data_IF_047282849068
#
_entry.id   IF_047282849068
#
_cell.length_a   1.000
_cell.length_b   1.000
_cell.length_c   1.000
_cell.angle_alpha   90.00
_cell.angle_beta   90.00
_cell.angle_gamma   90.00
#
_symmetry.space_group_name_H-M   'P 1'
#
loop_
_entity.id
_entity.type
_entity.pdbx_description
1 polymer ?
#
# COMPACT_ATOMS: atom_id res chain seq x y z
N UNK A 1 -5.37 15.70 -49.87
CA UNK A 1 -5.03 14.72 -48.84
C UNK A 1 -3.01 14.87 -48.83
N UNK A 2 -2.68 14.99 -47.90
CA UNK A 2 -0.95 15.48 -47.61
C UNK A 2 -0.83 13.53 -48.16
N UNK A 3 0.46 13.55 -49.27
CA UNK A 3 1.13 12.14 -49.10
C UNK A 3 1.18 11.13 -47.61
N UNK A 4 0.97 10.41 -47.45
CA UNK A 4 0.95 9.61 -46.32
C UNK A 4 2.88 9.79 -46.42
N UNK A 5 3.55 10.38 -45.18
CA UNK A 5 4.68 10.04 -45.41
C UNK A 5 5.25 8.80 -44.40
N UNK A 6 6.08 7.99 -45.18
CA UNK A 6 6.41 6.70 -44.68
C UNK A 6 7.19 6.98 -43.52
N UNK A 7 8.15 7.53 -44.01
CA UNK A 7 9.60 8.11 -42.38
C UNK A 7 8.59 8.57 -40.82
N UNK A 8 7.48 9.48 -41.63
CA UNK A 8 7.03 10.12 -40.36
C UNK A 8 5.68 9.45 -39.64
N UNK A 9 5.65 8.31 -40.45
CA UNK A 9 4.60 7.08 -40.33
C UNK A 9 5.68 6.07 -39.19
N UNK A 10 6.44 5.66 -39.66
CA UNK A 10 7.75 4.74 -38.91
C UNK A 10 7.80 6.07 -37.31
N UNK A 11 8.26 6.95 -37.59
CA UNK A 11 9.03 7.58 -36.35
C UNK A 11 7.92 7.53 -35.57
N UNK A 12 6.41 7.81 -36.11
CA UNK A 12 5.33 7.63 -35.03
C UNK A 12 4.79 6.68 -34.27
N UNK A 13 5.16 5.58 -35.01
CA UNK A 13 4.63 4.00 -34.33
C UNK A 13 5.91 3.82 -33.40
N UNK A 14 7.10 4.28 -33.80
CA UNK A 14 8.15 3.96 -32.65
C UNK A 14 8.25 4.61 -31.31
N UNK A 15 7.65 5.67 -31.57
CA UNK A 15 7.50 6.83 -30.53
C UNK A 15 6.28 5.91 -29.33
N UNK A 16 5.20 5.71 -29.90
CA UNK A 16 4.08 4.82 -29.09
C UNK A 16 4.56 4.10 -28.34
N UNK A 17 5.48 3.27 -29.27
CA UNK A 17 6.20 2.10 -28.63
C UNK A 17 6.19 2.10 -27.64
N UNK A 18 7.97 3.07 -27.16
CA UNK A 18 8.51 3.62 -26.70
C UNK A 18 7.30 4.06 -24.86
N UNK A 19 6.53 5.16 -25.82
CA UNK A 19 5.65 5.40 -24.30
C UNK A 19 4.94 4.51 -23.62
N UNK A 20 4.51 3.14 -24.83
CA UNK A 20 3.46 1.81 -23.84
C UNK A 20 4.58 1.30 -22.82
N UNK A 21 5.87 0.86 -23.77
CA UNK A 21 7.23 0.42 -23.10
C UNK A 21 7.13 0.95 -21.69
N UNK A 22 7.53 2.11 -21.78
CA UNK A 22 7.83 2.87 -20.24
C UNK A 22 6.83 2.78 -19.59
N UNK A 23 5.34 2.75 -19.93
CA UNK A 23 4.22 2.57 -18.97
C UNK A 23 4.25 1.18 -18.57
N UNK A 24 4.24 0.35 -18.92
CA UNK A 24 4.49 -1.12 -18.61
C UNK A 24 5.81 -1.64 -17.97
N UNK A 25 7.08 -0.72 -18.03
CA UNK A 25 8.21 -0.86 -17.19
C UNK A 25 7.35 -0.27 -16.17
N UNK A 26 7.07 1.21 -16.11
CA UNK A 26 6.86 1.88 -14.58
C UNK A 26 5.26 1.08 -13.85
N UNK A 27 4.34 0.42 -13.86
CA UNK A 27 3.64 -0.54 -13.84
C UNK A 27 4.35 -2.26 -13.07
N UNK A 28 5.31 -2.60 -14.14
CA UNK A 28 6.24 -3.60 -13.30
C UNK A 28 7.03 -3.08 -12.03
N UNK A 29 7.62 -1.95 -12.10
CA UNK A 29 8.57 -1.87 -10.66
C UNK A 29 7.40 -1.43 -9.58
N UNK A 30 6.20 -0.68 -9.75
CA UNK A 30 5.14 -0.47 -8.93
C UNK A 30 4.40 -1.86 -8.46
N UNK A 31 4.38 -2.76 -9.22
CA UNK A 31 3.64 -4.54 -8.26
C UNK A 31 4.82 -4.97 -7.88
N UNK A 32 6.08 -4.57 -8.21
CA UNK A 32 7.17 -4.97 -6.85
C UNK A 32 7.39 -4.95 -6.25
N UNK A 33 7.41 -3.60 -5.90
CA UNK A 33 6.95 -2.68 -4.92
C UNK A 33 5.79 -2.50 -3.95
N UNK A 34 4.91 -2.83 -4.48
CA UNK A 34 3.51 -3.41 -3.71
C UNK A 34 4.02 -4.96 -3.37
N UNK A 35 4.53 -5.91 -3.52
CA UNK A 35 4.48 -6.84 -3.21
C UNK A 35 5.57 -7.15 -2.07
N UNK A 36 6.93 -6.46 -2.36
CA UNK A 36 7.86 -6.05 -1.13
C UNK A 36 7.28 -5.41 0.19
N UNK A 37 6.17 -4.46 -0.37
CA UNK A 37 5.50 -3.85 0.96
C UNK A 37 4.58 -4.98 1.92
N UNK A 38 3.72 -6.01 0.87
CA UNK A 38 2.93 -6.31 1.87
C UNK A 38 3.70 -7.37 2.46
N UNK A 39 5.09 -7.53 1.76
CA UNK A 39 5.81 -9.23 2.81
C UNK A 39 6.01 -8.23 3.94
N UNK A 40 6.83 -7.32 3.82
CA UNK A 40 7.01 -6.40 5.11
C UNK A 40 5.47 -6.01 6.28
N UNK A 41 4.68 -5.89 5.68
CA UNK A 41 3.56 -5.77 6.60
C UNK A 41 3.26 -6.85 7.27
N UNK A 42 3.33 -8.17 6.36
CA UNK A 42 3.13 -9.77 6.68
C UNK A 42 4.30 -9.87 7.83
N UNK A 43 5.31 -9.27 8.17
CA UNK A 43 6.29 -9.57 8.54
C UNK A 43 5.81 -8.67 10.00
N UNK A 44 5.75 -7.49 9.56
CA UNK A 44 5.17 -6.88 10.91
C UNK A 44 4.22 -7.30 11.81
N UNK A 45 3.18 -7.82 11.03
CA UNK A 45 2.01 -8.34 11.47
C UNK A 45 2.20 -9.22 12.64
N UNK A 46 3.28 -10.61 12.09
CA UNK A 46 3.68 -11.41 12.96
C UNK A 46 4.57 -11.06 14.13
N UNK A 47 5.64 -9.96 14.11
CA UNK A 47 5.95 -9.51 14.99
C UNK A 47 5.03 -8.95 16.09
N UNK A 48 4.13 -8.23 15.62
CA UNK A 48 3.15 -7.55 16.42
C UNK A 48 2.91 -8.84 17.37
N UNK A 49 2.04 -9.97 16.37
CA UNK A 49 1.47 -11.26 17.40
C UNK A 49 2.23 -11.44 17.89
N UNK A 50 3.46 -11.79 17.89
CA UNK A 50 4.41 -12.06 18.60
C UNK A 50 4.56 -11.04 20.40
N UNK A 51 5.02 -9.69 19.66
CA UNK A 51 4.93 -9.15 21.18
C UNK A 51 3.85 -9.03 22.59
N UNK A 52 2.56 -8.80 21.25
CA UNK A 52 1.36 -9.08 21.86
C UNK A 52 1.21 -10.19 22.90
N UNK A 53 2.06 -11.49 22.26
CA UNK A 53 1.67 -12.65 23.32
C UNK A 53 2.63 -12.69 24.03
N UNK A 54 3.51 -12.09 24.54
CA UNK A 54 4.83 -11.75 25.09
C UNK A 54 4.17 -10.90 25.73
N UNK A 55 3.56 -10.25 25.84
CA UNK A 55 3.10 -8.75 26.98
C UNK A 55 1.95 -9.91 27.81
N UNK A 56 1.38 -10.28 27.20
CA UNK A 56 0.45 -11.04 28.03
C UNK A 56 1.29 -12.26 29.16
N UNK A 57 2.14 -13.19 28.75
CA UNK A 57 3.07 -13.80 28.98
C UNK A 57 3.41 -13.28 30.19
N UNK A 58 3.90 -11.78 30.46
CA UNK A 58 4.84 -10.96 30.95
C UNK A 58 3.71 -10.10 32.19
N UNK A 59 2.15 -10.58 32.25
CA UNK A 59 1.61 -10.18 33.30
C UNK A 59 0.97 -9.32 33.04
N UNK A 60 0.52 -8.72 31.84
CA UNK A 60 -0.75 -7.92 31.20
C UNK A 60 -1.82 -8.69 30.58
N UNK A 61 -2.76 -7.86 31.46
CA UNK A 61 -4.04 -8.28 30.87
C UNK A 61 -4.72 -7.86 29.57
N UNK A 62 -5.29 -8.26 28.82
CA UNK A 62 -6.06 -8.07 27.69
C UNK A 62 -6.90 -6.22 27.63
N UNK A 63 -7.62 -6.47 28.84
CA UNK A 63 -7.96 -5.04 29.60
C UNK A 63 -7.24 -3.69 29.79
N UNK A 64 -6.12 -4.29 30.42
CA UNK A 64 -4.79 -3.28 30.01
C UNK A 64 -4.25 -2.88 29.10
N UNK A 65 -3.85 -3.84 28.19
CA UNK A 65 -3.60 -3.13 26.88
C UNK A 65 -4.58 -2.72 25.92
N UNK A 66 -5.69 -3.40 26.01
CA UNK A 66 -6.77 -2.25 25.43
C UNK A 66 -7.28 -1.15 25.84
N UNK A 67 -6.98 -0.56 27.48
CA UNK A 67 -6.99 0.44 27.97
C UNK A 67 -5.90 1.23 27.50
N UNK A 68 -4.94 1.13 26.86
CA UNK A 68 -3.68 1.38 26.34
C UNK A 68 -3.40 1.65 24.58
N UNK A 69 -4.47 0.88 24.57
CA UNK A 69 -4.70 0.96 23.35
C UNK A 69 -3.66 0.29 22.05
N UNK A 70 -3.30 -1.11 23.09
CA UNK A 70 -2.96 -2.07 22.35
C UNK A 70 -3.38 -3.38 21.85
N UNK A 71 -4.48 -3.00 21.29
CA UNK A 71 -5.76 -4.34 21.01
C UNK A 71 -4.96 -4.99 20.03
N UNK A 72 -5.32 -6.77 20.02
CA UNK A 72 -4.72 -7.62 18.90
C UNK A 72 -5.36 -7.38 17.70
N UNK A 73 -6.16 -7.15 17.97
CA UNK A 73 -6.87 -6.38 16.58
C UNK A 73 -6.62 -5.28 15.91
N UNK A 74 -5.55 -4.50 15.67
CA UNK A 74 -5.04 -3.24 15.73
C UNK A 74 -5.67 -2.92 14.26
N UNK A 75 -7.11 -2.91 13.84
CA UNK A 75 -7.86 -2.51 13.26
C UNK A 75 -8.00 -0.99 14.14
N UNK A 76 -7.25 -0.24 14.10
CA UNK A 76 -7.58 1.00 14.34
C UNK A 76 -8.60 1.78 14.79
N UNK A 77 -9.33 1.46 15.85
CA UNK A 77 -10.86 2.03 16.17
C UNK A 77 -11.01 3.65 15.35
N UNK A 78 -11.32 3.76 13.73
CA UNK A 78 -11.47 5.02 13.99
C UNK A 78 -12.22 5.63 14.88
N UNK A 79 -12.01 6.34 15.43
CA UNK A 79 -13.19 6.83 16.50
C UNK A 79 -13.96 7.84 16.04
N UNK A 80 -15.58 7.16 16.18
CA UNK A 80 -16.14 8.38 15.17
C UNK A 80 -16.23 9.77 15.82
N UNK A 81 -15.29 10.72 14.54
CA UNK A 81 -15.66 12.19 14.88
C UNK A 81 -17.32 12.05 15.35
N UNK A 82 -18.15 12.52 16.40
CA UNK A 82 -19.06 13.42 16.66
C UNK A 82 -19.06 14.81 16.02
N UNK A 83 -19.87 14.83 15.29
CA UNK A 83 -20.69 15.67 14.87
C UNK A 83 -20.66 17.10 14.84
N UNK A 84 -19.93 17.75 14.00
CA UNK A 84 -20.45 19.35 13.74
C UNK A 84 -20.26 20.59 14.66
N UNK A 85 -19.63 21.59 14.24
CA UNK A 85 -20.61 22.79 14.23
C UNK A 85 -19.88 23.40 13.06
N UNK A 86 -21.08 24.09 11.70
CA UNK A 86 -20.35 25.26 10.56
C UNK A 86 -21.22 26.28 10.97
N UNK A 87 -21.09 26.83 11.69
CA UNK A 87 -21.79 28.38 12.04
C UNK A 87 -20.74 29.51 10.32
#
# INVERSE_FOLDING_TARGET
MAPIDLETTQNQARKLLDSRITSVTELVKARQRRDELLDQVKEAERENKRAYARALRDGWSEDELKKLGLDETNRTRRRPRGTANRE
#
